data_IF_059935573551
#
_entry.id   IF_059935573551
#
_cell.length_a   1.000
_cell.length_b   1.000
_cell.length_c   1.000
_cell.angle_alpha   90.00
_cell.angle_beta   90.00
_cell.angle_gamma   90.00
#
_symmetry.space_group_name_H-M   'P 1'
#
loop_
_entity.id
_entity.type
_entity.pdbx_description
1 polymer ?
#
# COMPACT_ATOMS: atom_id res chain seq x y z
N UNK A 1 -65.53 8.58 -12.95
CA UNK A 1 -65.36 7.08 -13.56
C UNK A 1 -63.95 6.69 -13.26
N UNK A 2 -63.44 6.36 -12.20
CA UNK A 2 -63.74 5.26 -11.71
C UNK A 2 -63.26 3.54 -11.88
N UNK A 3 -62.02 3.49 -11.53
CA UNK A 3 -61.51 2.13 -12.01
C UNK A 3 -60.55 1.78 -10.18
N UNK A 4 -61.19 1.58 -9.13
CA UNK A 4 -60.08 1.09 -8.14
C UNK A 4 -59.76 -0.55 -8.42
N UNK A 5 -59.14 -0.81 -8.45
CA UNK A 5 -58.49 -2.29 -8.22
C UNK A 5 -57.08 -2.88 -7.87
N UNK A 6 -57.27 -3.11 -6.23
CA UNK A 6 -57.64 -4.37 -5.80
C UNK A 6 -56.02 -4.68 -5.36
N UNK A 7 -55.36 -4.61 -4.23
CA UNK A 7 -54.22 -4.76 -3.35
C UNK A 7 -54.53 -6.27 -3.26
N UNK A 8 -53.62 -7.33 -3.81
CA UNK A 8 -53.32 -8.57 -3.15
C UNK A 8 -52.30 -8.41 -2.27
N UNK A 9 -52.31 -8.99 -0.65
CA UNK A 9 -51.48 -8.64 0.42
C UNK A 9 -50.91 -10.32 0.05
N UNK A 10 -49.73 -10.92 -0.31
CA UNK A 10 -49.47 -11.84 -0.02
C UNK A 10 -48.23 -11.83 1.49
N UNK A 11 -48.32 -12.20 2.34
CA UNK A 11 -47.40 -12.08 3.69
C UNK A 11 -46.60 -13.80 3.70
N UNK A 12 -45.87 -13.79 3.14
CA UNK A 12 -44.44 -15.03 3.70
C UNK A 12 -44.52 -14.98 4.53
N UNK A 13 -44.70 -15.45 5.65
CA UNK A 13 -43.81 -15.91 6.83
C UNK A 13 -42.81 -17.40 6.27
N UNK A 14 -41.50 -16.24 6.58
CA UNK A 14 -40.33 -17.63 6.75
C UNK A 14 -40.08 -17.83 8.20
N UNK A 15 -40.28 -18.98 8.54
CA UNK A 15 -39.84 -19.29 10.04
C UNK A 15 -38.55 -19.62 10.05
N UNK A 16 -37.52 -18.65 10.69
CA UNK A 16 -36.02 -19.01 10.48
C UNK A 16 -35.84 -19.87 11.75
N UNK A 17 -35.71 -21.21 11.45
CA UNK A 17 -34.39 -21.67 12.32
C UNK A 17 -33.59 -20.89 12.78
N UNK A 18 -34.06 -20.66 14.33
CA UNK A 18 -32.55 -20.77 15.14
C UNK A 18 -31.91 -21.82 15.40
N UNK A 19 -30.52 -21.92 14.90
CA UNK A 19 -29.77 -23.05 15.57
C UNK A 19 -29.26 -22.14 16.57
N UNK A 20 -29.61 -22.84 17.72
CA UNK A 20 -28.86 -22.59 18.83
C UNK A 20 -27.50 -23.48 19.07
N UNK A 21 -26.50 -23.01 19.10
CA UNK A 21 -25.23 -23.45 19.27
C UNK A 21 -25.73 -23.32 21.23
N UNK A 22 -25.46 -24.87 21.50
CA UNK A 22 -25.24 -25.09 22.72
C UNK A 22 -23.42 -24.92 23.26
N UNK A 23 -23.22 -24.20 24.28
CA UNK A 23 -21.75 -24.13 24.38
C UNK A 23 -21.46 -25.09 25.00
N UNK A 24 -20.71 -25.87 24.61
CA UNK A 24 -19.67 -26.97 25.57
C UNK A 24 -19.45 -26.96 26.61
N UNK A 25 -19.72 -27.86 27.73
CA UNK A 25 -19.30 -27.58 29.14
C UNK A 25 -17.58 -27.74 28.86
N UNK A 26 -17.11 -26.14 29.85
CA UNK A 26 -15.84 -26.01 29.99
C UNK A 26 -15.20 -26.58 31.22
N UNK A 27 -14.47 -27.71 30.95
CA UNK A 27 -14.21 -28.68 31.74
C UNK A 27 -13.03 -27.55 32.85
N UNK A 28 -13.57 -27.61 34.15
CA UNK A 28 -11.96 -26.53 34.71
C UNK A 28 -11.32 -27.50 35.15
N UNK A 29 -10.06 -27.21 34.17
CA UNK A 29 -8.71 -27.73 34.90
C UNK A 29 -8.07 -27.01 35.69
N UNK A 30 -7.79 -27.62 36.99
CA UNK A 30 -7.77 -27.35 37.74
C UNK A 30 -5.97 -27.19 37.91
N UNK A 31 -4.95 -26.15 37.96
CA UNK A 31 -3.71 -26.29 37.18
C UNK A 31 -2.94 -26.71 38.66
N UNK A 32 -2.80 -27.93 38.39
CA UNK A 32 -1.52 -28.22 39.32
C UNK A 32 -0.31 -27.69 38.48
N UNK A 33 0.39 -26.66 39.47
CA UNK A 33 1.69 -26.30 39.59
C UNK A 33 2.66 -27.31 39.13
N UNK A 34 3.36 -27.63 37.54
CA UNK A 34 4.30 -28.94 37.59
C UNK A 34 5.61 -27.99 38.49
N UNK A 35 5.97 -28.85 39.27
CA UNK A 35 7.08 -28.90 39.88
C UNK A 35 8.41 -28.57 38.89
N UNK A 36 9.20 -27.71 38.66
CA UNK A 36 10.21 -26.94 37.88
C UNK A 36 11.76 -28.20 38.45
N UNK A 37 11.98 -28.95 37.40
CA UNK A 37 13.08 -29.91 37.54
C UNK A 37 14.08 -29.02 37.54
N UNK A 38 15.41 -29.41 38.46
CA UNK A 38 16.40 -28.48 38.70
C UNK A 38 17.44 -29.09 37.72
N UNK A 39 17.70 -28.14 37.21
CA UNK A 39 18.73 -28.11 35.83
C UNK A 39 19.92 -28.30 36.20
N UNK A 40 20.89 -29.83 36.30
CA UNK A 40 21.93 -29.87 36.49
C UNK A 40 23.09 -28.91 36.14
N UNK A 41 23.55 -28.55 37.07
CA UNK A 41 24.39 -27.27 36.77
C UNK A 41 25.95 -28.20 36.33
N UNK A 42 25.46 -27.27 34.60
CA UNK A 42 26.84 -27.97 34.16
C UNK A 42 28.06 -27.10 34.24
N UNK A 43 29.53 -27.72 34.73
CA UNK A 43 30.52 -26.81 34.91
C UNK A 43 31.17 -25.97 34.08
N UNK A 44 31.61 -24.94 34.29
CA UNK A 44 32.14 -23.83 33.80
C UNK A 44 33.14 -24.21 33.13
N UNK A 45 33.40 -23.87 31.66
CA UNK A 45 34.49 -24.21 31.03
C UNK A 45 35.57 -23.29 31.50
N UNK A 46 36.71 -24.13 31.65
CA UNK A 46 37.36 -23.39 32.33
C UNK A 46 38.52 -22.79 30.68
N UNK A 47 38.60 -20.91 31.04
CA UNK A 47 38.73 -20.55 29.52
C UNK A 47 40.48 -21.09 29.50
N UNK A 48 40.64 -21.40 27.80
CA UNK A 48 42.14 -21.91 27.93
C UNK A 48 43.12 -20.98 27.88
N UNK A 49 44.14 -20.73 28.36
CA UNK A 49 45.04 -19.50 28.68
C UNK A 49 45.72 -19.60 26.96
N UNK A 50 45.68 -18.50 26.37
CA UNK A 50 45.88 -18.23 24.59
C UNK A 50 47.66 -18.13 25.19
N UNK A 51 48.09 -18.94 24.15
CA UNK A 51 49.14 -18.74 24.15
C UNK A 51 50.17 -17.55 23.22
N UNK A 52 50.82 -16.54 24.11
CA UNK A 52 51.21 -15.57 23.58
C UNK A 52 52.12 -15.71 22.43
N UNK A 53 51.66 -15.27 21.20
CA UNK A 53 52.39 -15.03 19.89
C UNK A 53 53.63 -14.10 19.57
N UNK A 54 54.93 -14.64 19.51
CA UNK A 54 55.75 -13.90 19.68
C UNK A 54 55.70 -12.62 18.15
N UNK A 55 55.54 -11.64 18.49
CA UNK A 55 55.45 -10.35 17.52
C UNK A 55 56.24 -10.29 15.84
N UNK A 56 55.75 -11.01 15.13
CA UNK A 56 56.27 -11.06 13.84
C UNK A 56 55.99 -9.43 13.00
N UNK A 57 57.27 -8.77 12.85
CA UNK A 57 57.00 -7.44 11.90
C UNK A 57 55.95 -7.76 10.72
N UNK A 58 55.56 -6.56 11.16
CA UNK A 58 54.26 -6.30 10.25
C UNK A 58 54.41 -6.55 8.94
N UNK A 59 53.74 -6.68 7.59
CA UNK A 59 53.98 -6.80 6.51
C UNK A 59 54.39 -5.00 5.96
N UNK A 60 54.93 -4.65 5.31
CA UNK A 60 54.94 -3.36 5.01
C UNK A 60 53.33 -2.92 3.63
N UNK A 61 53.16 -2.14 4.65
CA UNK A 61 51.45 -1.52 3.60
C UNK A 61 52.07 -1.07 2.29
N UNK A 62 51.69 -2.02 1.57
CA UNK A 62 51.29 -1.34 0.16
C UNK A 62 50.16 -0.87 0.03
N UNK A 63 49.87 0.41 -0.19
CA UNK A 63 48.63 1.29 -0.18
C UNK A 63 47.81 0.71 -1.13
N UNK A 64 46.96 -0.49 -1.04
CA UNK A 64 45.83 -1.53 -1.58
C UNK A 64 45.04 -0.24 -1.63
N UNK A 65 44.89 0.16 -2.65
CA UNK A 65 43.59 1.01 -3.04
C UNK A 65 42.19 -0.01 -2.79
N UNK A 66 41.61 0.39 -1.46
CA UNK A 66 40.64 -0.53 -1.31
C UNK A 66 39.56 -0.20 -2.64
N UNK A 67 39.13 -1.73 -3.45
CA UNK A 67 38.45 -1.15 -4.83
C UNK A 67 37.16 -0.22 -4.16
N UNK A 68 37.00 0.73 -4.37
CA UNK A 68 35.86 1.84 -4.04
C UNK A 68 34.50 1.17 -4.43
N UNK A 69 33.87 0.46 -3.48
CA UNK A 69 32.67 -0.38 -3.74
C UNK A 69 31.90 0.91 -4.89
N UNK A 70 31.53 -0.10 -5.88
CA UNK A 70 30.73 1.00 -6.76
C UNK A 70 29.00 1.76 -5.87
N UNK A 71 29.27 2.79 -5.55
CA UNK A 71 27.92 3.49 -5.21
C UNK A 71 26.67 3.24 -5.85
N UNK A 72 25.76 2.97 -5.36
CA UNK A 72 24.77 2.54 -5.89
C UNK A 72 24.24 3.79 -7.17
N UNK A 73 24.00 3.28 -8.48
CA UNK A 73 23.60 4.70 -9.16
C UNK A 73 21.81 4.90 -8.84
N UNK A 74 21.90 6.23 -8.42
CA UNK A 74 20.21 6.31 -8.45
C UNK A 74 19.86 6.78 -9.93
N UNK A 75 18.49 5.84 -10.25
CA UNK A 75 17.79 5.61 -11.18
C UNK A 75 16.96 7.05 -11.46
N UNK A 76 17.16 8.18 -11.91
CA UNK A 76 16.13 8.61 -11.99
C UNK A 76 15.22 8.29 -13.87
N UNK A 77 13.81 9.02 -13.25
CA UNK A 77 12.64 8.64 -14.50
C UNK A 77 12.15 9.83 -14.66
N UNK A 78 11.69 9.82 -16.14
CA UNK A 78 10.92 11.57 -16.44
C UNK A 78 9.59 10.75 -16.15
N UNK A 79 9.16 10.72 -14.57
CA UNK A 79 7.82 10.55 -14.39
C UNK A 79 6.75 11.87 -14.95
N UNK A 80 7.25 13.17 -15.16
CA UNK A 80 6.21 13.78 -15.75
C UNK A 80 5.93 13.38 -16.88
N UNK A 81 6.59 13.32 -17.52
CA UNK A 81 6.97 12.91 -19.33
C UNK A 81 5.54 12.03 -19.30
N UNK A 82 5.47 10.92 -18.38
CA UNK A 82 4.28 10.03 -18.38
C UNK A 82 3.13 10.24 -17.88
N UNK A 83 2.83 11.09 -16.93
CA UNK A 83 1.79 11.39 -16.30
C UNK A 83 1.19 12.44 -16.63
N UNK A 84 1.95 13.49 -17.32
CA UNK A 84 1.15 14.41 -18.08
C UNK A 84 0.48 14.23 -19.17
N UNK A 85 0.69 13.14 -20.10
CA UNK A 85 -0.32 12.55 -20.92
C UNK A 85 -1.66 12.12 -20.66
N UNK A 86 -1.59 10.70 -19.78
CA UNK A 86 -2.39 10.38 -19.24
C UNK A 86 -3.66 11.18 -18.22
N UNK A 87 -2.72 11.80 -17.66
CA UNK A 87 -3.73 12.51 -16.57
C UNK A 87 -4.93 13.66 -18.00
N UNK A 88 -4.45 14.13 -18.57
CA UNK A 88 -4.91 15.20 -19.53
C UNK A 88 -6.15 14.21 -20.69
N UNK A 89 -5.68 13.11 -20.92
CA UNK A 89 -6.54 11.60 -21.61
C UNK A 89 -7.49 11.36 -20.08
N UNK A 90 -7.59 10.94 -19.20
CA UNK A 90 -7.99 11.14 -17.71
C UNK A 90 -9.24 12.07 -17.07
N UNK A 91 -8.41 13.27 -17.57
CA UNK A 91 -9.65 14.44 -17.47
C UNK A 91 -10.25 14.99 -18.73
N UNK A 92 -10.43 14.18 -19.37
CA UNK A 92 -11.19 14.13 -20.33
C UNK A 92 -12.40 13.37 -20.84
N UNK A 93 -12.25 11.95 -19.99
CA UNK A 93 -12.89 10.45 -19.69
C UNK A 93 -14.12 11.42 -19.25
N UNK A 94 -15.39 10.95 -20.55
CA UNK A 94 -17.07 10.98 -19.49
C UNK A 94 -17.13 10.36 -18.17
N UNK A 95 -18.29 10.55 -17.96
CA UNK A 95 -18.65 10.07 -16.57
C UNK A 95 -17.85 10.79 -15.18
N UNK A 96 -17.01 11.88 -15.45
CA UNK A 96 -16.36 12.69 -14.45
C UNK A 96 -17.43 14.21 -14.28
N UNK A 97 -17.61 14.18 -13.04
CA UNK A 97 -18.17 15.05 -12.41
C UNK A 97 -17.56 16.70 -12.45
N UNK A 98 -17.08 17.89 -12.76
CA UNK A 98 -16.62 18.59 -12.57
C UNK A 98 -16.95 19.23 -11.18
N UNK A 99 -15.50 19.50 -10.06
CA UNK A 99 -16.06 19.72 -8.91
C UNK A 99 -15.99 18.61 -7.74
N UNK A 100 -15.53 17.61 -8.18
CA UNK A 100 -15.49 16.14 -7.57
C UNK A 100 -14.36 15.80 -6.53
N UNK A 101 -14.18 15.82 -5.72
CA UNK A 101 -13.08 15.26 -4.89
C UNK A 101 -12.55 14.29 -5.00
N UNK A 102 -11.00 13.99 -5.08
CA UNK A 102 -10.13 13.10 -6.00
C UNK A 102 -9.43 13.06 -4.93
N UNK A 103 -9.49 11.76 -4.48
CA UNK A 103 -8.34 10.84 -3.15
C UNK A 103 -6.84 10.68 -4.86
N UNK A 104 -5.80 11.02 -4.66
CA UNK A 104 -4.57 10.26 -4.99
C UNK A 104 -3.68 9.64 -4.27
N UNK A 105 -3.83 8.07 -4.49
CA UNK A 105 -2.56 7.70 -3.71
C UNK A 105 -1.45 7.31 -3.98
N UNK A 106 -0.48 7.22 -3.11
CA UNK A 106 0.79 6.89 -3.94
C UNK A 106 1.33 5.97 -4.42
N UNK A 107 1.50 6.11 -5.53
CA UNK A 107 1.96 4.95 -6.58
C UNK A 107 3.00 3.85 -6.04
N UNK A 108 2.59 2.76 -6.40
CA UNK A 108 2.83 1.08 -5.78
C UNK A 108 3.66 0.65 -6.80
N UNK A 109 4.82 0.75 -6.12
CA UNK A 109 5.77 -0.25 -7.17
C UNK A 109 5.57 -1.71 -7.03
N UNK A 110 5.70 -2.04 -8.30
CA UNK A 110 5.36 -3.49 -8.99
C UNK A 110 5.82 -3.95 -9.86
N UNK A 111 7.01 -3.24 -9.97
CA UNK A 111 8.30 -3.08 -10.98
C UNK A 111 8.84 -4.74 -10.20
N UNK A 112 10.06 -5.19 -11.15
CA UNK A 112 10.93 -6.16 -10.84
C UNK A 112 12.23 -5.95 -9.84
N UNK A 113 12.28 -4.56 -9.54
CA UNK A 113 13.25 -3.87 -8.12
C UNK A 113 12.81 -2.71 -7.85
N UNK A 114 13.67 -2.37 -7.40
CA UNK A 114 13.19 -0.93 -6.01
C UNK A 114 13.59 0.28 -7.16
N UNK A 115 12.23 1.06 -6.95
CA UNK A 115 12.30 2.51 -7.37
C UNK A 115 11.44 3.80 -6.06
N UNK A 116 11.86 4.53 -6.42
CA UNK A 116 11.31 5.59 -5.62
C UNK A 116 10.18 5.77 -6.34
N UNK A 117 9.08 5.55 -5.55
CA UNK A 117 8.05 5.75 -5.81
C UNK A 117 7.46 6.95 -5.24
N UNK A 118 7.97 7.70 -4.53
CA UNK A 118 7.67 8.69 -3.86
C UNK A 118 7.79 10.01 -5.02
N UNK A 119 8.74 10.05 -5.79
CA UNK A 119 8.92 11.06 -7.48
C UNK A 119 7.52 10.76 -8.27
N UNK A 120 7.25 9.66 -8.54
CA UNK A 120 6.27 9.15 -8.85
C UNK A 120 4.89 9.92 -8.93
N UNK A 121 4.89 9.99 -7.55
CA UNK A 121 3.62 10.18 -6.52
C UNK A 121 3.45 12.08 -7.31
N UNK A 122 4.47 12.27 -6.72
CA UNK A 122 4.74 13.51 -6.68
C UNK A 122 4.56 14.18 -8.17
N UNK A 123 4.91 13.98 -9.42
CA UNK A 123 4.80 13.92 -10.91
C UNK A 123 3.56 13.86 -11.08
N UNK A 124 2.62 12.78 -10.66
CA UNK A 124 1.11 12.74 -10.54
C UNK A 124 0.75 13.62 -9.97
N UNK A 125 0.83 14.12 -8.82
CA UNK A 125 -0.26 14.85 -8.17
C UNK A 125 0.70 16.55 -8.66
N UNK A 126 1.33 16.61 -9.19
CA UNK A 126 1.61 18.15 -9.91
C UNK A 126 0.97 18.19 -11.38
N UNK A 127 1.01 17.12 -11.87
CA UNK A 127 0.24 17.20 -13.68
C UNK A 127 -1.50 16.68 -13.24
N UNK A 128 -2.05 16.84 -11.47
CA UNK A 128 -3.36 17.13 -11.52
C UNK A 128 -3.63 18.72 -10.61
N UNK A 129 -2.31 19.15 -10.16
CA UNK A 129 -2.56 20.44 -9.93
C UNK A 129 -3.00 21.72 -10.66
N UNK A 130 -3.60 22.68 -10.18
CA UNK A 130 -4.21 23.29 -11.42
C UNK A 130 -5.51 22.63 -12.37
N UNK A 131 -6.01 21.35 -12.42
CA UNK A 131 -6.73 20.61 -12.92
C UNK A 131 -8.18 21.55 -12.27
N UNK A 132 -9.68 22.04 -13.50
CA UNK A 132 -10.28 22.48 -12.92
C UNK A 132 -11.92 21.25 -12.85
N UNK A 133 -11.68 20.01 -12.80
CA UNK A 133 -12.13 19.06 -13.26
C UNK A 133 -12.21 18.00 -11.74
N UNK A 134 -10.87 18.21 -10.04
CA UNK A 134 -11.43 17.51 -9.51
C UNK A 134 -10.57 18.96 -7.98
N UNK A 135 -11.04 18.54 -7.43
CA UNK A 135 -10.52 19.21 -5.71
C UNK A 135 -9.24 18.13 -5.08
N UNK A 136 -8.15 17.83 -5.13
CA UNK A 136 -7.26 16.87 -4.20
C UNK A 136 -7.67 17.15 -3.07
N UNK A 137 -7.86 15.30 -2.85
CA UNK A 137 -8.05 15.17 -1.55
C UNK A 137 -6.51 15.99 -0.62
N UNK A 138 -6.05 16.69 -0.01
CA UNK A 138 -4.72 17.25 1.08
C UNK A 138 -3.89 16.06 0.72
N UNK A 139 -2.49 15.85 1.28
CA UNK A 139 -1.50 15.23 1.76
C UNK A 139 -1.71 15.16 3.00
N UNK A 140 -1.96 15.88 3.93
CA UNK A 140 -2.23 16.03 5.31
C UNK A 140 -3.94 15.52 5.57
N UNK A 141 -4.99 15.42 4.89
CA UNK A 141 -5.98 14.98 5.30
C UNK A 141 -5.82 12.96 5.04
N UNK A 142 -5.39 13.06 3.60
CA UNK A 142 -5.14 11.67 4.16
C UNK A 142 -3.96 11.04 4.48
N UNK A 143 -2.62 11.61 5.01
CA UNK A 143 -1.90 11.38 6.35
C UNK A 143 -2.75 10.59 7.28
N UNK A 144 -4.30 11.66 7.93
CA UNK A 144 -4.91 11.47 9.13
C UNK A 144 -5.70 9.77 9.14
N UNK A 145 -6.29 10.04 7.84
CA UNK A 145 -7.00 9.35 7.50
C UNK A 145 -6.29 7.55 7.58
N UNK A 146 -5.04 7.75 6.82
CA UNK A 146 -4.53 6.78 7.05
C UNK A 146 -4.28 5.78 8.16
N UNK A 147 -3.34 6.96 8.96
CA UNK A 147 -3.14 6.87 10.68
C UNK A 147 -4.13 6.40 11.28
N UNK A 148 -5.59 6.68 10.88
CA UNK A 148 -6.94 5.92 11.59
C UNK A 148 -7.24 4.55 11.28
N UNK A 149 -6.65 4.17 9.94
CA UNK A 149 -6.34 2.88 10.11
C UNK A 149 -5.18 2.19 10.15
N UNK A 150 -4.27 2.54 11.18
CA UNK A 150 -3.51 2.00 11.36
C UNK A 150 -2.37 1.68 10.33
N UNK A 151 -2.42 2.95 9.16
CA UNK A 151 -1.43 2.62 7.97
C UNK A 151 -0.52 3.67 7.85
N UNK A 152 0.55 3.85 7.93
CA UNK A 152 1.37 4.58 7.78
C UNK A 152 1.62 5.58 6.45
N UNK A 153 1.29 7.38 7.23
CA UNK A 153 1.14 8.38 5.60
C UNK A 153 1.78 7.90 4.61
N UNK A 154 3.14 7.04 4.98
CA UNK A 154 4.21 7.21 3.60
C UNK A 154 3.67 5.99 3.03
N UNK A 155 2.90 4.75 3.31
CA UNK A 155 2.49 3.59 2.80
C UNK A 155 1.49 4.16 1.70
N UNK A 156 1.99 3.32 0.35
CA UNK A 156 0.69 2.87 -0.92
C UNK A 156 -0.60 1.98 0.11
N UNK A 157 -1.25 2.76 -0.26
CA UNK A 157 -2.40 1.67 -0.01
C UNK A 157 -2.62 -0.05 -0.43
N UNK A 158 -1.82 -0.44 -1.13
CA UNK A 158 -1.02 -1.79 -1.81
C UNK A 158 -2.32 -1.94 -2.60
N UNK A 159 -3.86 -1.81 -2.64
CA UNK A 159 -4.84 -2.40 -2.90
C UNK A 159 -5.79 -1.25 -3.17
N UNK A 160 -6.97 -1.94 -4.35
CA UNK A 160 -8.54 -0.70 -4.98
C UNK A 160 -8.88 -0.51 -3.57
N UNK A 161 -9.52 -2.10 -2.73
CA UNK A 161 -10.11 -2.09 -1.71
C UNK A 161 -9.97 -1.50 -0.55
N UNK A 162 -8.67 -1.26 -0.11
CA UNK A 162 -7.86 -0.01 0.53
C UNK A 162 -8.22 1.13 0.26
N UNK A 163 -7.73 1.52 -1.17
CA UNK A 163 -8.00 2.72 -1.47
C UNK A 163 -9.25 3.51 -1.54
N UNK A 164 -10.53 2.59 -1.85
CA UNK A 164 -11.53 2.84 -1.89
C UNK A 164 -12.33 2.78 -0.49
N UNK A 165 -11.75 2.41 0.77
CA UNK A 165 -12.26 2.52 2.22
C UNK A 165 -11.24 3.96 2.38
N UNK A 166 -10.24 4.00 2.10
CA UNK A 166 -9.77 5.87 2.30
C UNK A 166 -11.10 6.72 1.69
N UNK A 167 -10.94 6.38 0.88
CA UNK A 167 -11.70 7.71 -0.16
C UNK A 167 -12.96 7.68 0.23
N UNK A 168 -13.49 6.40 1.21
CA UNK A 168 -15.20 6.96 2.03
C UNK A 168 -15.16 7.63 2.77
N UNK A 169 -13.56 7.55 3.62
CA UNK A 169 -13.50 8.04 5.08
C UNK A 169 -13.29 9.55 4.70
N UNK A 170 -12.75 9.72 3.76
CA UNK A 170 -12.53 11.29 3.29
C UNK A 170 -13.48 12.02 2.52
N UNK A 171 -14.68 11.26 2.37
CA UNK A 171 -15.58 12.18 1.28
C UNK A 171 -15.21 12.06 -0.30
N UNK A 172 -13.87 11.62 -0.69
CA UNK A 172 -13.78 11.75 -1.90
C UNK A 172 -14.82 10.84 -3.13
N UNK A 173 -15.30 11.84 -3.98
CA UNK A 173 -16.10 10.74 -5.30
C UNK A 173 -15.40 10.05 -6.01
N UNK A 174 -13.61 10.11 -6.02
CA UNK A 174 -13.31 9.36 -6.85
C UNK A 174 -11.62 8.87 -6.10
N UNK A 175 -11.19 7.75 -7.12
CA UNK A 175 -9.81 7.40 -6.90
C UNK A 175 -9.00 7.04 -7.67
N UNK A 176 -8.19 8.23 -7.62
CA UNK A 176 -7.12 7.42 -8.50
C UNK A 176 -5.96 6.68 -8.19
N UNK A 177 -5.96 5.20 -8.46
CA UNK A 177 -4.94 4.04 -8.16
C UNK A 177 -3.64 3.83 -9.21
N UNK A 178 -2.52 3.84 -8.54
CA UNK A 178 -1.45 4.11 -9.37
C UNK A 178 -0.43 3.08 -9.74
N UNK A 179 0.38 2.26 -10.30
CA UNK A 179 1.12 1.36 -10.49
C UNK A 179 2.30 1.77 -11.37
N UNK A 180 3.58 1.68 -10.61
CA UNK A 180 4.58 1.65 -11.37
C UNK A 180 5.01 0.00 -11.96
N UNK A 181 4.80 -0.37 -13.46
CA UNK A 181 4.74 -1.68 -13.58
C UNK A 181 6.05 -2.04 -14.22
N UNK A 182 6.49 -3.70 -14.20
CA UNK A 182 7.28 -4.23 -14.99
C UNK A 182 8.78 -3.97 -15.11
N UNK A 183 9.41 -3.61 -16.11
CA UNK A 183 10.99 -4.31 -15.89
C UNK A 183 11.49 -1.95 -14.64
N UNK A 184 12.15 -2.12 -13.86
CA UNK A 184 12.73 -1.00 -13.15
C UNK A 184 13.72 -0.31 -13.86
N UNK A 185 14.22 -0.85 -15.17
CA UNK A 185 14.86 -0.14 -15.74
C UNK A 185 14.18 0.75 -17.06
N UNK A 186 12.69 0.24 -17.58
CA UNK A 186 11.99 0.53 -18.38
C UNK A 186 10.40 0.57 -17.23
N UNK A 187 10.14 0.83 -16.84
CA UNK A 187 8.73 1.38 -16.14
C UNK A 187 7.82 1.53 -16.86
N UNK A 188 6.25 1.18 -16.49
CA UNK A 188 5.28 1.07 -17.27
C UNK A 188 4.42 1.75 -15.94
N UNK A 189 3.93 3.18 -15.61
CA UNK A 189 2.90 4.17 -15.03
C UNK A 189 1.42 3.62 -15.55
N UNK A 190 0.76 2.48 -15.01
CA UNK A 190 -0.46 2.55 -14.64
C UNK A 190 -1.31 3.05 -14.23
N UNK A 191 -2.57 3.30 -14.13
CA UNK A 191 -3.34 4.45 -13.56
C UNK A 191 -5.13 3.91 -13.78
N UNK A 192 -5.60 3.89 -13.07
CA UNK A 192 -7.41 3.30 -12.66
C UNK A 192 -7.85 4.96 -11.86
N UNK A 193 -8.66 5.03 -12.96
CA UNK A 193 -9.71 6.51 -11.73
C UNK A 193 -11.64 5.61 -11.48
N UNK A 194 -11.50 5.39 -10.68
CA UNK A 194 -12.46 4.97 -9.98
C UNK A 194 -13.12 5.24 -9.23
N UNK A 195 -14.74 5.08 -9.86
CA UNK A 195 -15.62 5.77 -8.80
C UNK A 195 -16.12 4.92 -7.28
N UNK A 196 -16.22 6.12 -6.55
CA UNK A 196 -16.27 5.42 -4.88
C UNK A 196 -17.31 4.62 -4.35
N UNK A 197 -18.57 5.51 -5.59
CA UNK A 197 -19.83 4.70 -4.50
C UNK A 197 -20.10 3.26 -5.46
N UNK A 198 -19.62 3.35 -6.20
CA UNK A 198 -20.15 1.60 -7.09
C UNK A 198 -18.67 0.75 -7.49
N UNK A 199 -17.43 1.82 -7.33
CA UNK A 199 -16.15 0.77 -7.17
C UNK A 199 -16.26 0.60 -9.38
N UNK A 200 -16.33 1.05 -9.68
CA UNK A 200 -16.35 0.50 -11.50
C UNK A 200 -15.13 1.87 -11.85
N UNK A 201 -14.39 1.40 -12.14
CA UNK A 201 -13.14 1.92 -12.91
C UNK A 201 -13.95 2.67 -14.35
N UNK A 202 -14.17 4.32 -14.26
CA UNK A 202 -14.59 4.93 -15.17
C UNK A 202 -12.94 4.90 -16.32
N UNK A 203 -12.04 4.95 -15.90
CA UNK A 203 -11.31 5.29 -16.81
C UNK A 203 -9.81 4.19 -16.57
N UNK A 204 -9.07 4.04 -17.98
CA UNK A 204 -7.71 3.27 -17.26
C UNK A 204 -6.71 3.84 -18.41
N UNK A 205 -5.92 3.80 -18.36
CA UNK A 205 -4.55 3.92 -18.65
C UNK A 205 -2.94 3.75 -18.42
N UNK A 206 -2.01 3.35 -19.05
CA UNK A 206 -0.81 2.88 -19.65
C UNK A 206 0.30 4.00 -20.30
N UNK A 207 1.33 4.43 -19.60
CA UNK A 207 2.30 5.12 -20.33
C UNK A 207 3.77 4.72 -19.95
N UNK A 208 4.74 4.60 -20.92
CA UNK A 208 6.19 4.32 -20.81
C UNK A 208 6.75 5.14 -20.04
N UNK A 209 7.66 4.83 -19.03
CA UNK A 209 8.15 5.78 -18.40
C UNK A 209 9.83 5.70 -19.08
N UNK A 210 10.59 6.91 -19.42
CA UNK A 210 11.63 7.07 -19.62
C UNK A 210 12.32 7.08 -18.50
N UNK A 211 13.97 6.81 -18.66
CA UNK A 211 15.17 6.58 -17.60
C UNK A 211 15.99 7.65 -18.28
N UNK A 212 16.04 8.47 -17.21
CA UNK A 212 17.49 9.76 -17.69
C UNK A 212 18.37 9.26 -17.30
#
# INVERSE_FOLDING_TARGET
MGRYALIASLAMLLAGCVVREEPAPVETVNPQQPQQPTEPQQPVPTVPTVPTVPSQPGPIEHGGETPAQPTPRVRHYDWNGAAQPLVGKMLQAGGVNAGSILLVDSVNNRTNGSLNAGEATTALRNALSGNSKFTLVSPQQLAVAKQQLGLSPQDSLGSRSKAMGIARNVGAQYVLYSNATGNVNSPTLQMQLMQVQTGEIIWSGKGAVAQQ
#
